data_IF_189132688712
#
_entry.id   IF_189132688712
#
_cell.length_a   1.000
_cell.length_b   1.000
_cell.length_c   1.000
_cell.angle_alpha   90.00
_cell.angle_beta   90.00
_cell.angle_gamma   90.00
#
_symmetry.space_group_name_H-M   'P 1'
#
loop_
_entity.id
_entity.type
_entity.pdbx_description
1 polymer ?
#
# COMPACT_ATOMS: atom_id res chain seq x y z
N UNK A 1 -14.31 6.75 2.59
CA UNK A 1 -14.44 4.83 2.48
C UNK A 1 -15.09 4.21 3.61
N UNK A 2 -15.77 3.51 2.60
CA UNK A 2 -16.95 2.16 3.15
C UNK A 2 -16.58 1.48 4.22
N UNK A 3 -17.30 1.27 5.31
CA UNK A 3 -16.94 0.09 6.27
C UNK A 3 -16.06 -0.61 5.59
N UNK A 4 -16.91 -1.14 4.73
CA UNK A 4 -16.52 -2.98 4.13
C UNK A 4 -15.39 -2.91 3.43
N UNK A 5 -14.66 -1.66 2.90
CA UNK A 5 -13.44 -1.48 1.78
C UNK A 5 -11.87 -1.51 3.54
N UNK A 6 -12.78 -1.13 4.89
CA UNK A 6 -12.00 -1.51 6.03
C UNK A 6 -11.88 -2.55 5.83
N UNK A 7 -12.85 -3.11 6.28
CA UNK A 7 -12.76 -4.94 6.75
C UNK A 7 -11.72 -5.48 5.45
N UNK A 8 -12.15 -5.34 4.13
CA UNK A 8 -10.59 -5.93 2.97
C UNK A 8 -9.20 -5.68 3.55
N UNK A 9 -8.97 -4.43 4.21
CA UNK A 9 -7.65 -4.07 4.43
C UNK A 9 -7.12 -4.42 5.99
N UNK A 10 -8.41 -4.55 6.81
CA UNK A 10 -8.00 -4.95 8.29
C UNK A 10 -9.20 -5.48 8.46
N UNK A 11 -8.90 -7.02 8.61
CA UNK A 11 -10.06 -7.96 8.66
C UNK A 11 -10.89 -8.21 10.37
N UNK A 12 -9.25 -7.89 11.35
CA UNK A 12 -10.04 -7.96 12.59
C UNK A 12 -10.16 -6.84 13.25
N UNK A 13 -10.17 -5.27 12.24
CA UNK A 13 -10.61 -4.58 12.84
C UNK A 13 -11.94 -4.23 13.43
N UNK A 14 -12.51 -3.40 14.67
CA UNK A 14 -13.87 -3.08 14.78
C UNK A 14 -14.27 -1.69 14.65
N UNK A 15 -15.60 -1.41 14.59
CA UNK A 15 -15.99 0.11 14.86
C UNK A 15 -16.40 -0.29 15.99
N UNK A 16 -15.97 0.98 16.60
CA UNK A 16 -16.08 1.80 17.67
C UNK A 16 -16.63 2.97 17.71
N UNK A 17 -17.43 3.27 19.33
CA UNK A 17 -18.17 4.61 19.19
C UNK A 17 -17.65 5.38 20.19
N UNK A 18 -16.90 4.74 21.04
CA UNK A 18 -15.83 5.53 22.14
C UNK A 18 -14.37 5.03 22.06
N UNK A 19 -13.15 5.85 22.16
CA UNK A 19 -12.18 5.49 22.12
C UNK A 19 -11.35 4.96 23.84
N UNK A 20 -10.81 3.82 23.79
CA UNK A 20 -10.54 3.31 25.17
C UNK A 20 -9.72 4.30 25.83
N UNK A 21 -9.15 4.37 26.96
CA UNK A 21 -8.18 5.49 27.60
C UNK A 21 -6.70 4.73 27.37
N UNK A 22 -6.95 3.34 27.40
CA UNK A 22 -5.89 2.85 27.69
C UNK A 22 -5.38 1.36 26.52
N UNK A 23 -5.53 2.14 25.64
CA UNK A 23 -5.54 0.87 24.07
C UNK A 23 -4.20 0.94 22.98
N UNK A 24 -3.25 0.24 23.10
CA UNK A 24 -2.30 0.21 22.39
C UNK A 24 -2.71 0.24 20.42
N UNK A 25 -3.81 -0.43 20.43
CA UNK A 25 -4.64 -0.67 19.64
C UNK A 25 -4.27 0.85 18.24
N UNK A 26 -4.17 0.56 17.07
CA UNK A 26 -4.32 1.69 16.02
C UNK A 26 -5.55 2.00 16.05
N UNK A 27 -6.34 3.65 16.14
CA UNK A 27 -7.51 4.33 15.79
C UNK A 27 -7.62 4.96 14.93
N UNK A 28 -7.95 4.54 14.01
CA UNK A 28 -8.50 6.09 12.73
C UNK A 28 -9.67 6.54 12.52
N UNK A 29 -9.55 7.20 12.70
CA UNK A 29 -11.35 8.15 13.05
C UNK A 29 -11.79 8.04 11.38
N UNK A 30 -13.32 7.35 11.90
CA UNK A 30 -13.89 7.45 10.49
C UNK A 30 -15.08 8.90 10.32
N UNK A 31 -15.93 8.62 9.86
CA UNK A 31 -17.37 9.63 9.98
C UNK A 31 -18.10 9.24 10.96
N UNK A 32 -19.42 10.19 10.96
CA UNK A 32 -20.37 10.25 12.49
C UNK A 32 -19.90 10.07 13.90
N UNK A 33 -18.45 10.34 14.48
CA UNK A 33 -17.79 10.18 15.78
C UNK A 33 -17.70 8.72 15.48
N UNK A 34 -17.95 7.86 14.77
CA UNK A 34 -16.98 6.10 14.38
C UNK A 34 -15.88 6.18 14.61
N UNK A 35 -15.01 4.94 14.93
CA UNK A 35 -13.58 4.62 14.62
C UNK A 35 -13.31 3.63 14.42
N UNK A 36 -12.31 3.72 13.57
CA UNK A 36 -11.84 2.11 13.70
C UNK A 36 -10.91 1.48 14.16
N UNK A 37 -10.63 0.28 15.28
CA UNK A 37 -9.28 0.21 15.87
C UNK A 37 -9.34 -1.21 15.58
N UNK A 38 -7.82 -1.23 15.24
CA UNK A 38 -6.86 -2.18 14.28
C UNK A 38 -5.77 -2.48 15.49
N UNK A 39 -6.04 -3.81 16.04
CA UNK A 39 -5.43 -4.45 17.00
C UNK A 39 -3.80 -4.41 16.55
N UNK A 40 -2.82 -3.66 17.59
CA UNK A 40 -1.67 -3.72 17.46
C UNK A 40 -0.86 -4.95 17.16
N UNK A 41 -1.19 -5.73 17.21
CA UNK A 41 -0.14 -6.98 17.43
C UNK A 41 -0.30 -7.28 15.61
N UNK A 42 -1.29 -7.40 15.37
CA UNK A 42 -2.12 -7.57 13.31
C UNK A 42 -1.00 -6.39 12.71
N UNK A 43 -0.54 -5.49 12.68
CA UNK A 43 -0.15 -4.56 12.08
C UNK A 43 1.68 -5.25 11.73
N UNK A 44 2.04 -4.97 10.77
CA UNK A 44 3.55 -5.27 10.44
C UNK A 44 4.41 -4.05 10.59
N UNK A 45 5.57 -4.23 10.95
CA UNK A 45 6.18 -2.90 11.16
C UNK A 45 6.04 -1.45 10.19
N UNK A 46 5.62 -1.92 8.78
CA UNK A 46 5.47 -1.14 8.09
C UNK A 46 4.27 -0.64 7.55
N UNK A 47 3.27 -1.30 8.19
CA UNK A 47 1.90 -0.66 8.53
C UNK A 47 1.91 0.22 9.92
N UNK A 48 2.43 -0.13 10.75
CA UNK A 48 2.62 0.87 12.20
C UNK A 48 3.37 2.05 11.79
N UNK A 49 4.78 1.72 11.07
CA UNK A 49 5.47 2.91 10.34
C UNK A 49 5.05 4.10 9.66
N UNK A 50 3.45 3.57 8.59
CA UNK A 50 2.81 4.33 7.78
C UNK A 50 1.59 5.05 8.69
N UNK A 51 0.80 4.27 9.63
CA UNK A 51 0.08 4.52 10.49
C UNK A 51 0.42 5.90 11.53
N UNK A 52 2.04 5.68 12.09
CA UNK A 52 2.62 7.03 12.69
C UNK A 52 2.72 8.16 11.79
N UNK A 53 2.69 7.94 10.63
CA UNK A 53 2.87 8.93 9.13
C UNK A 53 1.42 9.41 9.33
N UNK A 54 0.77 8.76 9.43
CA UNK A 54 -1.05 9.72 9.04
C UNK A 54 -1.00 10.69 10.97
N UNK A 55 -0.23 10.16 11.68
CA UNK A 55 -0.75 10.81 13.29
C UNK A 55 0.17 11.70 13.25
N UNK A 56 0.67 12.42 12.51
CA UNK A 56 1.60 13.54 12.70
C UNK A 56 0.85 14.48 11.57
N UNK A 57 0.52 15.38 12.35
CA UNK A 57 -0.36 16.78 12.08
C UNK A 57 0.86 17.35 10.78
N UNK A 58 0.08 17.42 9.60
CA UNK A 58 0.82 17.61 8.40
C UNK A 58 1.64 19.46 8.80
N UNK A 59 2.95 19.27 9.33
CA UNK A 59 3.61 20.37 9.79
C UNK A 59 3.18 21.23 7.89
N UNK A 60 2.46 22.60 8.15
CA UNK A 60 2.34 23.11 6.98
C UNK A 60 3.72 23.68 6.61
N UNK A 61 3.79 23.08 5.70
CA UNK A 61 5.02 23.48 4.67
C UNK A 61 4.60 23.91 3.70
N UNK A 62 4.33 25.40 4.10
CA UNK A 62 4.30 27.06 3.71
C UNK A 62 5.26 26.95 2.33
N UNK A 63 4.45 27.02 1.37
CA UNK A 63 5.16 27.58 0.24
C UNK A 63 5.68 26.20 -0.53
N UNK A 64 4.88 26.07 -1.87
CA UNK A 64 5.38 25.37 -3.22
C UNK A 64 5.52 23.87 -2.74
N UNK A 65 4.11 23.33 -3.39
CA UNK A 65 3.68 21.84 -3.55
C UNK A 65 4.91 21.63 -4.67
N UNK A 66 5.60 20.57 -4.21
CA UNK A 66 6.08 19.64 -5.78
C UNK A 66 5.21 19.53 -6.63
N UNK A 67 5.81 19.43 -7.78
CA UNK A 67 4.59 19.28 -9.12
C UNK A 67 4.55 17.56 -9.08
N UNK A 68 4.65 16.33 -8.15
CA UNK A 68 3.84 15.04 -8.20
C UNK A 68 3.11 15.60 -6.89
N UNK A 69 3.46 16.32 -6.05
CA UNK A 69 1.92 16.68 -4.59
C UNK A 69 0.97 17.80 -5.17
N UNK A 70 1.37 18.00 -6.16
CA UNK A 70 0.21 19.45 -6.89
C UNK A 70 -0.69 18.35 -7.93
N UNK A 71 -0.08 17.47 -8.68
CA UNK A 71 -0.77 16.15 -9.44
C UNK A 71 -1.72 15.13 -8.36
N UNK A 72 -1.07 14.31 -7.46
CA UNK A 72 -1.80 13.15 -6.94
C UNK A 72 -2.50 14.15 -6.01
N UNK A 73 -2.48 15.08 -4.98
CA UNK A 73 -3.25 15.69 -3.57
C UNK A 73 -4.51 16.62 -4.55
N UNK A 74 -4.24 17.42 -5.81
CA UNK A 74 -4.89 18.94 -5.96
C UNK A 74 -5.60 18.86 -7.34
N UNK A 75 -5.29 17.66 -7.76
CA UNK A 75 -5.57 17.36 -9.50
C UNK A 75 -4.69 18.53 -10.58
N UNK A 76 -3.24 18.58 -10.12
CA UNK A 76 -2.41 19.16 -11.23
C UNK A 76 -2.40 18.48 -12.41
N UNK A 77 -1.51 19.24 -13.35
CA UNK A 77 -1.14 18.24 -14.11
C UNK A 77 0.36 17.27 -14.40
N UNK A 78 0.36 16.45 -14.27
CA UNK A 78 1.54 15.25 -14.44
C UNK A 78 2.79 15.91 -14.69
N UNK A 79 3.85 15.65 -13.81
CA UNK A 79 4.95 16.54 -14.45
C UNK A 79 5.95 15.88 -15.25
N UNK A 80 5.38 14.90 -15.82
CA UNK A 80 5.98 13.91 -16.90
C UNK A 80 4.53 13.04 -17.49
N UNK A 81 5.32 13.26 -18.71
CA UNK A 81 4.14 12.28 -19.84
C UNK A 81 4.62 10.64 -19.42
N UNK A 82 3.91 10.48 -18.96
CA UNK A 82 3.48 8.77 -18.29
C UNK A 82 3.17 7.97 -20.13
N UNK A 83 3.72 7.43 -20.48
CA UNK A 83 3.69 6.55 -21.54
C UNK A 83 3.08 4.89 -20.80
N UNK A 84 2.41 4.22 -21.05
CA UNK A 84 1.32 3.12 -21.04
C UNK A 84 2.00 2.50 -20.49
N UNK A 85 2.38 2.67 -18.95
CA UNK A 85 3.33 1.31 -18.24
C UNK A 85 2.05 0.42 -18.13
N UNK A 86 2.90 -1.02 -18.43
CA UNK A 86 1.51 -2.16 -17.70
C UNK A 86 2.74 -2.77 -16.89
N UNK A 87 2.15 -3.35 -15.69
CA UNK A 87 2.60 -3.55 -14.87
C UNK A 87 1.96 -5.26 -15.01
N UNK A 88 2.92 -6.40 -15.09
CA UNK A 88 2.25 -7.83 -14.92
C UNK A 88 3.40 -8.48 -13.92
N UNK A 89 2.81 -8.47 -12.41
CA UNK A 89 3.02 -9.35 -11.62
C UNK A 89 2.88 -11.28 -11.98
N UNK A 90 3.95 -11.86 -11.22
CA UNK A 90 3.56 -13.22 -12.19
C UNK A 90 4.18 -13.86 -10.69
N UNK A 91 3.45 -14.76 -9.98
CA UNK A 91 3.90 -15.60 -8.59
C UNK A 91 3.68 -17.20 -8.93
N UNK A 92 4.75 -17.64 -9.16
CA UNK A 92 5.15 -19.48 -9.09
C UNK A 92 4.85 -19.72 -7.73
N UNK A 93 3.19 -20.33 -7.73
CA UNK A 93 2.39 -20.96 -6.56
C UNK A 93 3.57 -22.66 -6.30
N UNK A 94 3.77 -22.84 -7.30
CA UNK A 94 4.54 -24.95 -7.28
C UNK A 94 5.28 -24.63 -7.80
N UNK A 95 6.43 -25.53 -7.55
CA UNK A 95 7.70 -25.47 -7.58
C UNK A 95 7.61 -27.31 -8.11
N UNK A 96 7.55 -28.10 -9.11
CA UNK A 96 8.46 -29.27 -9.11
C UNK A 96 9.47 -29.63 -8.92
N UNK A 97 10.18 -30.85 -8.48
CA UNK A 97 11.31 -31.47 -8.70
C UNK A 97 11.98 -31.14 -10.05
N UNK A 98 11.74 -31.03 -11.03
CA UNK A 98 11.86 -30.70 -12.13
C UNK A 98 12.13 -28.93 -12.45
N UNK A 99 11.55 -28.32 -11.50
CA UNK A 99 11.56 -26.81 -11.51
C UNK A 99 12.86 -25.74 -12.06
N UNK A 100 13.04 -26.11 -13.06
CA UNK A 100 14.28 -24.71 -13.28
C UNK A 100 14.28 -23.13 -13.11
N UNK A 101 14.54 -22.60 -12.24
CA UNK A 101 14.86 -21.42 -12.62
C UNK A 101 14.96 -19.85 -13.37
N UNK A 102 16.07 -21.29 -13.55
CA UNK A 102 17.16 -20.06 -15.16
C UNK A 102 15.49 -20.18 -16.55
N UNK A 103 15.58 -21.37 -16.39
CA UNK A 103 14.55 -21.51 -17.69
C UNK A 103 13.42 -21.31 -17.51
N UNK A 104 12.75 -21.02 -16.86
CA UNK A 104 11.56 -20.01 -16.19
C UNK A 104 11.98 -18.43 -16.52
N UNK A 105 13.01 -17.82 -15.65
CA UNK A 105 12.86 -16.68 -16.19
C UNK A 105 13.65 -16.26 -17.66
N UNK A 106 14.02 -17.36 -18.25
CA UNK A 106 14.64 -17.29 -20.11
C UNK A 106 13.08 -17.05 -20.80
N UNK A 107 12.01 -18.05 -20.32
CA UNK A 107 11.25 -18.31 -20.42
C UNK A 107 10.31 -16.96 -20.68
N UNK A 108 10.09 -16.58 -19.41
CA UNK A 108 9.26 -15.11 -19.23
C UNK A 108 10.33 -13.59 -19.88
N UNK A 109 11.13 -14.10 -19.89
CA UNK A 109 12.12 -13.05 -20.72
C UNK A 109 11.71 -13.06 -21.94
N UNK A 110 11.36 -13.88 -22.44
CA UNK A 110 11.11 -14.01 -23.73
C UNK A 110 9.67 -13.77 -24.27
N UNK A 111 9.17 -14.13 -23.58
CA UNK A 111 7.21 -13.88 -23.88
C UNK A 111 6.72 -12.64 -23.34
N UNK A 112 7.59 -11.90 -22.76
CA UNK A 112 6.99 -10.35 -22.32
C UNK A 112 8.24 -9.39 -22.98
N UNK A 113 9.04 -9.90 -23.99
CA UNK A 113 10.27 -9.00 -24.24
C UNK A 113 10.70 -8.36 -23.45
N UNK A 114 10.96 -6.67 -24.07
CA UNK A 114 12.08 -5.36 -23.57
C UNK A 114 10.87 -5.30 -22.38
N UNK A 115 11.14 -5.82 -21.16
CA UNK A 115 11.13 -5.63 -20.14
C UNK A 115 12.02 -4.76 -19.27
N UNK A 116 11.00 -3.39 -19.01
CA UNK A 116 11.60 -1.96 -18.63
C UNK A 116 12.94 -2.21 -17.15
N UNK A 117 12.36 -3.38 -16.65
CA UNK A 117 12.66 -3.60 -15.08
C UNK A 117 11.89 -4.57 -14.38
N UNK A 118 12.76 -5.43 -14.13
CA UNK A 118 12.33 -6.83 -13.00
C UNK A 118 12.26 -6.53 -11.62
N UNK A 119 11.60 -6.93 -10.63
CA UNK A 119 11.51 -6.95 -9.55
C UNK A 119 11.47 -8.32 -8.73
N UNK A 120 12.33 -9.01 -7.66
CA UNK A 120 12.06 -9.96 -7.58
C UNK A 120 11.71 -9.78 -6.33
N UNK A 121 10.81 -9.71 -5.64
CA UNK A 121 10.67 -9.90 -4.26
C UNK A 121 10.44 -11.15 -3.40
N UNK A 122 11.85 -11.44 -2.49
CA UNK A 122 12.13 -12.90 -1.82
C UNK A 122 11.83 -12.63 -0.27
N UNK A 123 11.06 -13.19 0.05
CA UNK A 123 11.09 -13.47 1.45
C UNK A 123 12.47 -14.26 2.56
#
# INVERSE_FOLDING_TARGET
MKYEEWLQLFPNSKIIHHIPEDTEDSIIPLEENTYLQIPYEQLSNRELALLETFKKTPTKVTTQLSPWQQYLEQGGQCPVQLENIQFIHVCLIQKNQDFNEQEWLEMMQEIFGDVLTSFSCFP
#
